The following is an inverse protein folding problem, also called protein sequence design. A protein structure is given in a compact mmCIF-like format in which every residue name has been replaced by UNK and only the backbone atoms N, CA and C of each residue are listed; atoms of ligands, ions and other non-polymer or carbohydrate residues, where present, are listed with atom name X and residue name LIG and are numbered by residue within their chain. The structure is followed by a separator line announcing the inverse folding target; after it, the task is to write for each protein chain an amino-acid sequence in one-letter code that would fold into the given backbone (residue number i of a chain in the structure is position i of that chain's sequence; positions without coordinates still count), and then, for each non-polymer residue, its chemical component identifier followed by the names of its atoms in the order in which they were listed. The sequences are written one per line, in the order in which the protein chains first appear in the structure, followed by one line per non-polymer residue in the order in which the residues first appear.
data_IF_439929325106
#
_entry.id   IF_439929325106
#
_cell.length_a   1.000
_cell.length_b   1.000
_cell.length_c   1.000
_cell.angle_alpha   90.00
_cell.angle_beta   90.00
_cell.angle_gamma   90.00
#
_symmetry.space_group_name_H-M   'P 1'
#
loop_
_entity.id
_entity.type
_entity.pdbx_description
1 polymer ?
#
# COMPACT_ATOMS: atom_id res chain seq x y z
N UNK A 1 -18.48 -8.41 -22.48
CA UNK A 1 -17.11 -9.23 -21.90
C UNK A 1 -16.41 -9.78 -23.47
N UNK A 2 -15.12 -9.44 -23.43
CA UNK A 2 -13.99 -9.90 -24.69
C UNK A 2 -12.79 -10.57 -23.83
N UNK A 3 -12.07 -11.36 -25.30
CA UNK A 3 -11.03 -11.52 -24.64
C UNK A 3 -9.76 -10.40 -24.75
N UNK A 4 -8.92 -10.54 -23.63
CA UNK A 4 -7.69 -9.87 -23.55
C UNK A 4 -6.53 -10.18 -23.55
N UNK A 5 -5.20 -9.86 -23.55
CA UNK A 5 -3.74 -10.50 -23.71
C UNK A 5 -4.10 -12.00 -22.40
N UNK A 6 -3.14 -12.35 -22.89
CA UNK A 6 -2.55 -13.68 -21.75
C UNK A 6 -4.14 -14.38 -21.08
N UNK A 7 -5.17 -14.50 -21.52
CA UNK A 7 -6.02 -15.91 -21.35
C UNK A 7 -7.08 -14.48 -20.37
N UNK A 8 -6.81 -13.32 -20.29
CA UNK A 8 -7.34 -12.32 -19.42
C UNK A 8 -9.16 -12.32 -20.11
N UNK A 9 -9.96 -11.86 -19.44
CA UNK A 9 -11.19 -11.60 -20.14
C UNK A 9 -11.52 -10.05 -19.40
N UNK A 10 -11.74 -9.44 -20.35
CA UNK A 10 -12.13 -7.58 -20.15
C UNK A 10 -13.51 -7.36 -20.78
N UNK A 11 -13.98 -6.70 -19.37
CA UNK A 11 -15.59 -6.12 -18.72
C UNK A 11 -15.40 -4.26 -18.98
N UNK A 12 -15.55 -4.35 -20.47
CA UNK A 12 -15.44 -2.34 -20.55
C UNK A 12 -17.16 -1.80 -19.99
N UNK A 13 -16.95 -0.93 -20.42
CA UNK A 13 -19.09 0.37 -19.84
C UNK A 13 -18.56 -0.24 -18.28
N UNK A 14 -17.96 -0.17 -17.45
CA UNK A 14 -17.97 -0.13 -16.57
C UNK A 14 -18.35 0.96 -15.69
N UNK A 15 -19.15 2.01 -14.92
CA UNK A 15 -19.00 3.02 -14.30
C UNK A 15 -18.21 3.08 -13.34
N UNK A 16 -17.33 4.30 -13.65
CA UNK A 16 -16.48 4.62 -12.66
C UNK A 16 -16.35 4.83 -11.12
N UNK A 17 -17.64 5.68 -11.26
CA UNK A 17 -18.31 6.02 -9.44
C UNK A 17 -18.68 4.72 -9.19
N UNK A 18 -18.77 3.33 -9.80
CA UNK A 18 -19.13 2.25 -9.02
C UNK A 18 -18.27 0.97 -9.03
N UNK A 19 -16.77 1.65 -9.37
CA UNK A 19 -15.62 1.03 -8.83
C UNK A 19 -15.48 -0.36 -7.98
N UNK A 20 -15.62 0.22 -6.78
CA UNK A 20 -15.52 -0.73 -5.47
C UNK A 20 -16.73 -1.53 -5.66
N UNK A 21 -17.91 -1.35 -6.03
CA UNK A 21 -19.04 -2.77 -6.18
C UNK A 21 -19.01 -3.21 -6.83
N UNK A 22 -18.51 -2.86 -8.53
CA UNK A 22 -18.30 -3.71 -9.65
C UNK A 22 -17.20 -4.92 -9.12
N UNK A 23 -15.60 -4.56 -8.44
CA UNK A 23 -14.78 -5.18 -8.14
C UNK A 23 -15.64 -6.09 -7.13
N UNK A 24 -16.34 -5.44 -6.30
CA UNK A 24 -16.69 -6.92 -4.95
C UNK A 24 -17.73 -8.02 -5.68
N UNK A 25 -18.68 -7.54 -6.60
CA UNK A 25 -19.37 -8.58 -7.70
C UNK A 25 -18.99 -9.65 -8.45
N UNK A 26 -17.47 -8.89 -9.28
CA UNK A 26 -16.84 -9.99 -9.74
C UNK A 26 -15.73 -10.64 -8.67
N UNK A 27 -15.95 -10.39 -7.49
CA UNK A 27 -14.91 -10.99 -6.52
C UNK A 27 -15.94 -12.47 -5.85
N UNK A 28 -16.80 -11.71 -5.74
CA UNK A 28 -17.78 -12.52 -5.20
C UNK A 28 -17.81 -13.75 -6.36
N UNK A 29 -17.92 -14.45 -7.60
CA UNK A 29 -17.66 -15.02 -7.92
C UNK A 29 -16.24 -16.19 -8.52
N UNK A 30 -15.41 -15.61 -8.17
CA UNK A 30 -13.72 -15.67 -8.51
C UNK A 30 -13.86 -16.89 -8.06
N UNK A 31 -14.62 -17.70 -6.60
CA UNK A 31 -13.82 -19.05 -6.75
C UNK A 31 -15.08 -20.43 -7.50
N UNK A 32 -15.73 -19.77 -8.17
CA UNK A 32 -16.58 -20.53 -9.95
C UNK A 32 -15.95 -19.95 -10.93
N UNK A 33 -15.41 -18.78 -11.03
CA UNK A 33 -14.51 -18.15 -12.54
C UNK A 33 -13.05 -18.99 -12.27
N UNK A 34 -12.94 -18.65 -11.16
CA UNK A 34 -10.98 -19.20 -11.00
C UNK A 34 -10.17 -17.70 -11.60
N UNK A 35 -10.95 -16.58 -11.63
CA UNK A 35 -10.36 -15.26 -11.93
C UNK A 35 -10.57 -14.31 -10.64
N UNK A 36 -9.29 -13.29 -11.22
CA UNK A 36 -9.36 -12.78 -10.09
C UNK A 36 -9.29 -11.02 -10.63
N UNK A 37 -10.67 -10.60 -10.16
CA UNK A 37 -10.70 -8.81 -10.93
C UNK A 37 -10.03 -8.24 -10.12
N UNK A 38 -9.58 -6.74 -11.22
CA UNK A 38 -8.55 -5.94 -11.17
C UNK A 38 -8.86 -5.05 -12.39
N UNK A 39 -8.89 -3.46 -11.31
CA UNK A 39 -9.44 -2.66 -12.66
C UNK A 39 -7.81 -1.87 -13.29
N UNK A 40 -7.73 -1.23 -14.54
CA UNK A 40 -6.50 -1.04 -15.13
C UNK A 40 -7.66 0.38 -15.73
N UNK A 41 -6.54 1.07 -16.36
CA UNK A 41 -7.15 1.75 -17.77
C UNK A 41 -6.72 0.92 -18.86
N UNK A 42 -7.76 1.36 -20.15
CA UNK A 42 -7.68 0.44 -20.88
C UNK A 42 -6.20 0.52 -21.57
N UNK A 43 -5.31 -0.56 -21.99
CA UNK A 43 -3.95 -0.93 -21.97
C UNK A 43 -3.49 -1.10 -21.71
N UNK A 44 -3.98 -0.98 -19.94
CA UNK A 44 -3.10 -1.45 -18.87
C UNK A 44 -2.13 -2.41 -18.53
N UNK A 45 -2.41 -3.49 -19.53
CA UNK A 45 -1.57 -4.75 -19.41
C UNK A 45 -0.58 -4.60 -20.11
N UNK A 46 0.59 -5.12 -19.68
CA UNK A 46 1.71 -5.17 -20.05
C UNK A 46 2.57 -5.89 -20.99
N UNK A 47 1.91 -7.41 -21.14
CA UNK A 47 2.51 -8.68 -21.77
C UNK A 47 1.54 -9.98 -20.99
N UNK A 48 1.73 -10.89 -22.10
CA UNK A 48 0.89 -12.06 -21.87
C UNK A 48 2.35 -12.74 -21.47
N UNK A 49 1.63 -13.19 -20.13
CA UNK A 49 2.98 -13.92 -19.33
C UNK A 49 2.93 -15.31 -19.57
N UNK A 50 4.37 -16.25 -20.14
CA UNK A 50 4.38 -17.38 -20.23
C UNK A 50 4.43 -18.12 -19.13
N UNK A 51 3.96 -19.60 -19.37
CA UNK A 51 3.50 -20.82 -18.05
C UNK A 51 4.54 -20.72 -17.03
N UNK A 52 5.79 -20.39 -17.85
CA UNK A 52 6.97 -20.55 -17.13
C UNK A 52 7.51 -18.78 -15.94
N UNK A 53 6.86 -17.91 -16.64
CA UNK A 53 7.24 -17.00 -16.25
C UNK A 53 6.16 -17.04 -14.59
N UNK A 54 4.93 -17.16 -14.98
CA UNK A 54 4.31 -17.42 -13.72
C UNK A 54 4.49 -18.47 -13.05
N UNK A 55 5.39 -19.33 -12.53
CA UNK A 55 5.63 -20.65 -11.88
C UNK A 55 7.66 -19.64 -11.24
N UNK A 56 7.73 -18.92 -12.04
CA UNK A 56 8.68 -18.45 -11.26
C UNK A 56 8.32 -17.34 -10.33
N UNK A 57 7.34 -16.41 -10.83
CA UNK A 57 6.86 -15.14 -10.07
C UNK A 57 6.06 -15.96 -8.90
N UNK A 58 5.41 -16.96 -8.89
CA UNK A 58 5.07 -17.99 -7.52
C UNK A 58 6.01 -18.30 -6.85
N UNK A 59 6.76 -19.11 -7.31
CA UNK A 59 8.24 -19.44 -6.67
C UNK A 59 8.77 -18.32 -5.58
N UNK A 60 8.76 -17.23 -6.57
CA UNK A 60 9.09 -16.09 -6.16
C UNK A 60 8.96 -15.70 -4.84
N UNK A 61 7.64 -15.00 -5.30
CA UNK A 61 6.48 -15.01 -4.55
C UNK A 61 6.26 -15.50 -2.62
N UNK A 62 6.46 -16.57 -2.72
CA UNK A 62 6.97 -17.61 -1.60
C UNK A 62 8.34 -17.26 -0.70
N UNK A 63 9.55 -17.56 -1.98
CA UNK A 63 10.75 -17.12 -0.94
C UNK A 63 11.31 -16.44 -0.76
N UNK A 64 11.00 -14.94 -2.02
CA UNK A 64 12.09 -13.75 -1.91
C UNK A 64 11.08 -13.16 -0.56
N UNK A 65 12.55 -12.07 0.06
CA UNK A 65 12.17 -11.36 0.94
C UNK A 65 12.28 -10.02 0.12
N UNK A 66 10.46 -9.61 0.38
CA UNK A 66 10.17 -8.42 -0.49
C UNK A 66 11.13 -6.80 -0.48
N UNK A 67 10.87 -7.04 1.07
CA UNK A 67 12.28 -5.60 1.83
C UNK A 67 13.30 -5.23 1.60
N UNK A 68 13.97 -7.06 1.23
CA UNK A 68 15.42 -6.50 0.27
C UNK A 68 15.63 -5.79 -0.86
N UNK A 69 14.87 -5.80 -1.60
CA UNK A 69 14.58 -4.55 -2.97
C UNK A 69 14.08 -3.44 -2.65
N UNK A 70 12.56 -3.47 -1.71
CA UNK A 70 11.78 -2.33 -1.73
C UNK A 70 12.76 -1.60 0.00
N UNK A 71 13.47 -0.89 0.01
CA UNK A 71 13.84 -0.09 1.54
C UNK A 71 13.52 1.35 0.79
N UNK A 72 12.77 2.22 2.18
CA UNK A 72 12.71 3.39 2.31
C UNK A 72 14.01 4.15 2.98
N UNK A 73 15.01 4.63 2.26
CA UNK A 73 16.15 4.97 2.56
C UNK A 73 16.37 6.43 3.22
N UNK A 74 14.68 6.98 3.44
CA UNK A 74 14.88 8.29 4.00
C UNK A 74 14.59 8.27 5.45
N UNK A 75 15.65 8.89 6.30
CA UNK A 75 15.48 9.22 7.78
C UNK A 75 16.35 8.15 8.58
N UNK A 76 17.22 7.44 7.88
CA UNK A 76 18.41 7.10 8.51
C UNK A 76 19.59 8.07 8.93
N UNK A 77 19.62 9.09 8.29
CA UNK A 77 19.97 10.59 8.37
C UNK A 77 19.94 10.97 10.28
N UNK A 78 21.27 11.17 10.48
CA UNK A 78 21.00 11.76 12.41
C UNK A 78 20.16 13.09 12.18
N UNK A 79 19.54 13.36 13.00
CA UNK A 79 18.57 14.72 13.46
C UNK A 79 19.56 15.49 14.33
N UNK A 80 19.80 16.47 13.96
CA UNK A 80 19.61 17.96 15.47
C UNK A 80 18.52 18.07 16.08
N UNK A 81 18.80 18.35 17.24
CA UNK A 81 17.95 18.59 18.55
C UNK A 81 16.63 20.22 17.90
N UNK A 82 17.29 20.89 16.89
CA UNK A 82 16.44 21.83 16.12
C UNK A 82 15.17 21.05 15.26
N UNK A 83 15.87 19.80 14.26
CA UNK A 83 14.59 19.60 13.72
C UNK A 83 13.92 18.53 14.20
N UNK A 84 14.47 17.89 15.83
CA UNK A 84 13.58 17.22 16.24
C UNK A 84 12.35 17.97 16.90
N UNK A 85 12.71 19.01 17.39
CA UNK A 85 11.54 20.40 18.16
C UNK A 85 10.91 20.74 17.10
N UNK A 86 11.28 20.96 15.67
CA UNK A 86 10.22 21.37 15.12
C UNK A 86 9.13 20.71 14.68
N UNK A 87 10.09 19.44 14.61
CA UNK A 87 8.88 18.54 14.14
C UNK A 87 8.49 17.92 14.98
N UNK A 88 7.97 17.84 16.50
CA UNK A 88 7.73 17.88 17.54
C UNK A 88 6.83 18.48 18.06
N UNK A 89 6.90 19.99 17.52
CA UNK A 89 5.84 20.86 17.62
C UNK A 89 5.31 21.01 16.78
N UNK A 90 5.48 20.87 15.24
CA UNK A 90 4.56 20.43 14.27
C UNK A 90 3.60 19.57 14.45
N UNK A 91 3.80 18.39 14.66
CA UNK A 91 2.96 17.34 15.00
C UNK A 91 1.96 17.33 16.18
N UNK A 92 2.60 17.27 17.14
CA UNK A 92 2.47 16.96 18.98
C UNK A 92 2.37 18.40 19.71
N UNK A 93 3.16 19.41 19.10
CA UNK A 93 2.24 21.24 19.72
C UNK A 93 4.00 20.91 20.71
N UNK A 94 4.15 22.18 21.13
CA UNK A 94 5.17 22.62 21.78
C UNK A 94 5.18 22.33 23.37
N UNK A 95 4.33 21.52 23.94
CA UNK A 95 4.35 20.82 25.13
C UNK A 95 5.07 19.66 25.21
N UNK A 96 5.07 19.00 24.03
CA UNK A 96 5.75 17.24 24.27
C UNK A 96 7.22 17.74 23.78
N UNK A 97 7.75 18.86 23.25
CA UNK A 97 9.13 19.30 23.18
C UNK A 97 10.15 18.83 24.23
N UNK A 98 10.08 19.08 25.19
CA UNK A 98 10.62 18.85 26.37
C UNK A 98 10.87 17.41 26.50
N UNK A 99 9.73 16.64 26.68
CA UNK A 99 9.62 15.42 27.06
C UNK A 99 9.94 14.66 25.67
N UNK A 100 10.40 14.82 24.33
CA UNK A 100 10.78 14.54 23.35
C UNK A 100 12.55 14.82 23.36
N UNK A 101 12.95 16.15 23.47
CA UNK A 101 14.35 15.95 23.84
C UNK A 101 15.18 15.39 25.00
N UNK A 102 14.25 14.95 26.09
CA UNK A 102 15.06 14.41 27.03
C UNK A 102 15.12 12.64 26.73
N UNK A 103 14.26 12.31 25.96
CA UNK A 103 13.79 10.58 25.71
C UNK A 103 14.32 10.65 24.02
N UNK A 104 14.37 11.03 23.20
CA UNK A 104 15.72 11.09 22.12
C UNK A 104 16.78 11.69 22.74
N UNK A 105 17.40 11.38 23.28
CA UNK A 105 19.45 11.36 23.28
C UNK A 105 20.01 10.92 22.92
N UNK A 106 20.81 11.03 21.86
CA UNK A 106 21.80 10.40 20.90
C UNK A 106 21.64 10.91 19.85
N UNK A 107 22.67 10.19 18.98
CA UNK A 107 22.13 10.14 17.50
C UNK A 107 20.87 9.65 17.21
N UNK A 108 19.89 10.87 16.93
CA UNK A 108 18.58 9.97 16.51
C UNK A 108 18.15 10.28 15.43
N UNK A 109 17.66 9.13 14.58
CA UNK A 109 17.05 9.57 13.12
C UNK A 109 15.77 10.02 12.91
N UNK A 110 15.24 10.44 11.64
CA UNK A 110 13.87 10.52 11.52
C UNK A 110 12.53 9.57 12.08
N UNK A 111 13.39 8.23 11.53
CA UNK A 111 12.87 7.20 11.93
C UNK A 111 12.31 6.90 13.75
N UNK A 112 13.69 7.24 14.28
CA UNK A 112 13.23 7.48 15.57
C UNK A 112 11.90 8.28 15.91
N UNK A 113 12.19 9.63 15.55
CA UNK A 113 11.41 10.59 15.82
C UNK A 113 10.09 10.14 15.87
N UNK A 114 9.65 9.48 14.43
CA UNK A 114 8.40 9.01 13.78
C UNK A 114 8.25 8.07 14.65
N UNK A 115 8.78 6.96 14.99
CA UNK A 115 8.53 6.03 15.95
C UNK A 115 7.75 6.20 17.47
N UNK A 116 8.86 7.47 18.09
CA UNK A 116 8.73 7.92 19.18
C UNK A 116 7.07 8.38 19.15
N UNK A 117 6.90 9.57 18.12
CA UNK A 117 5.85 9.86 18.11
C UNK A 117 4.49 9.27 17.93
N UNK A 118 4.79 7.94 17.27
CA UNK A 118 3.81 6.86 17.19
C UNK A 118 3.17 6.24 18.73
N UNK A 119 4.23 6.11 19.24
CA UNK A 119 3.80 5.03 20.83
C UNK A 119 3.63 6.45 21.79
N UNK A 120 4.28 7.50 21.21
CA UNK A 120 3.22 8.80 22.09
C UNK A 120 2.04 8.76 21.90
N UNK A 121 1.37 8.96 20.73
CA UNK A 121 0.10 8.93 20.07
C UNK A 121 -0.61 8.06 20.91
N UNK A 122 -0.23 6.68 20.52
CA UNK A 122 -0.84 5.10 20.81
C UNK A 122 -1.22 5.01 22.33
N UNK A 123 0.02 6.10 23.47
CA UNK A 123 -0.28 6.49 24.86
C UNK A 123 -1.39 7.24 25.23
N UNK A 124 -1.94 8.47 24.25
CA UNK A 124 -3.08 9.38 23.79
C UNK A 124 -3.88 9.35 23.19
N UNK A 125 -4.93 8.66 23.30
CA UNK A 125 -5.81 9.14 22.20
C UNK A 125 -6.84 10.50 21.65
N UNK A 126 -6.77 11.42 22.86
CA UNK A 126 -7.47 12.39 22.48
C UNK A 126 -5.85 13.54 22.02
N UNK A 127 -4.63 13.24 22.17
CA UNK A 127 -3.64 13.90 21.03
C UNK A 127 -3.73 13.55 19.89
N UNK A 128 -3.67 11.85 19.95
CA UNK A 128 -3.78 11.33 18.44
C UNK A 128 -5.13 11.76 17.16
N UNK A 129 -6.43 12.09 18.29
CA UNK A 129 -7.07 12.97 17.53
C UNK A 129 -7.26 13.65 16.85
N UNK A 130 -6.32 14.84 17.24
CA UNK A 130 -5.87 16.08 17.30
C UNK A 130 -4.43 16.34 16.33
N UNK A 131 -3.36 15.19 16.32
CA UNK A 131 -2.62 15.21 15.67
C UNK A 131 -2.77 14.68 14.16
N UNK A 132 -3.66 13.68 14.69
CA UNK A 132 -4.39 13.06 13.17
C UNK A 132 -5.26 14.11 12.39
N UNK A 133 -5.83 14.92 12.73
CA UNK A 133 -6.97 15.71 12.77
C UNK A 133 -5.91 16.26 10.77
N UNK A 134 -6.77 16.16 9.78
CA UNK A 134 -5.79 16.12 8.40
C UNK A 134 -5.46 15.60 7.97
N UNK A 135 -5.60 14.18 8.52
CA UNK A 135 -4.97 13.17 7.76
C UNK A 135 -6.25 12.28 7.05
N UNK A 136 -7.30 12.19 7.63
CA UNK A 136 -8.76 11.49 7.19
C UNK A 136 -8.42 10.97 5.70
N UNK A 137 -7.85 11.86 5.13
CA UNK A 137 -7.43 11.57 3.53
C UNK A 137 -6.60 10.51 3.47
N UNK A 138 -6.21 9.70 3.75
CA UNK A 138 -5.72 8.46 3.88
C UNK A 138 -6.86 7.59 4.54
N UNK A 139 -7.72 7.56 4.67
CA UNK A 139 -8.80 6.44 5.40
C UNK A 139 -10.05 7.21 4.57
N UNK A 140 -10.36 5.24 3.87
CA UNK A 140 -11.36 4.77 2.90
C UNK A 140 -11.04 4.87 1.82
N UNK A 141 -12.00 5.29 0.82
CA UNK A 141 -11.84 5.18 -0.57
C UNK A 141 -12.14 6.98 -0.67
N UNK A 142 -12.00 7.82 -0.43
CA UNK A 142 -12.51 9.10 -0.93
C UNK A 142 -11.34 10.30 -1.63
N UNK A 143 -10.24 9.18 -1.20
CA UNK A 143 -8.85 9.89 -2.06
C UNK A 143 -8.80 8.64 -3.25
N UNK A 144 -9.25 7.55 -3.55
CA UNK A 144 -8.87 6.36 -4.58
C UNK A 144 -8.91 7.45 -5.92
N UNK A 145 -8.10 7.37 -6.74
CA UNK A 145 -7.37 7.60 -8.12
C UNK A 145 -8.84 6.92 -8.79
N UNK A 146 -9.75 7.87 -9.73
CA UNK A 146 -10.59 7.25 -10.69
C UNK A 146 -10.41 7.82 -11.91
N UNK A 147 -10.36 7.07 -12.68
CA UNK A 147 -10.09 6.97 -14.94
C UNK A 147 -11.20 7.80 -15.13
N UNK A 148 -11.87 8.77 -15.70
CA UNK A 148 -13.17 8.45 -16.89
C UNK A 148 -13.42 7.31 -17.90
N UNK A 149 -12.27 6.56 -18.17
CA UNK A 149 -12.51 4.95 -18.90
C UNK A 149 -11.19 4.46 -18.10
N UNK A 150 -11.84 3.40 -17.70
CA UNK A 150 -11.63 2.09 -16.73
C UNK A 150 -12.47 0.51 -17.48
N UNK A 151 -11.86 -0.22 -17.09
CA UNK A 151 -11.50 -1.76 -17.61
C UNK A 151 -11.35 -1.75 -16.65
N UNK A 152 -12.49 -3.25 -15.96
CA UNK A 152 -12.42 -4.24 -14.96
C UNK A 152 -11.59 -5.69 -16.05
N UNK A 153 -10.66 -5.98 -15.80
CA UNK A 153 -9.79 -7.46 -15.92
C UNK A 153 -10.33 -8.83 -15.18
N UNK A 154 -10.39 -9.33 -16.00
CA UNK A 154 -10.41 -10.72 -14.95
C UNK A 154 -9.33 -11.33 -15.32
N UNK A 155 -8.56 -11.70 -14.46
CA UNK A 155 -7.10 -12.12 -14.89
C UNK A 155 -7.43 -13.31 -14.38
N UNK A 156 -6.25 -14.81 -15.27
CA UNK A 156 -6.79 -16.09 -15.03
C UNK A 156 -6.14 -16.95 -14.46
N UNK A 157 -6.27 -16.29 -13.13
CA UNK A 157 -5.92 -16.91 -11.88
C UNK A 157 -6.56 -16.46 -10.86
N UNK A 158 -6.85 -17.30 -9.92
CA UNK A 158 -7.35 -16.65 -7.94
C UNK A 158 -6.42 -16.35 -7.43
N UNK A 159 -4.82 -16.40 -7.58
CA UNK A 159 -4.23 -16.13 -6.52
C UNK A 159 -3.74 -14.44 -6.74
N UNK A 160 -4.36 -13.83 -6.04
CA UNK A 160 -4.11 -11.97 -6.00
C UNK A 160 -2.24 -11.22 -6.38
N UNK A 161 -1.29 -12.38 -5.96
CA UNK A 161 -0.06 -12.38 -5.80
C UNK A 161 0.64 -12.68 -7.00
N UNK A 162 -0.29 -12.85 -8.69
CA UNK A 162 0.08 -13.00 -9.47
C UNK A 162 -0.38 -12.26 -10.24
N UNK A 163 -0.92 -11.44 -9.59
CA UNK A 163 -1.53 -9.82 -10.77
C UNK A 163 0.03 -9.39 -11.53
N UNK A 164 1.43 -9.22 -10.75
CA UNK A 164 2.49 -8.83 -11.13
C UNK A 164 2.81 -9.50 -12.69
N UNK A 165 2.17 -10.49 -13.07
CA UNK A 165 2.82 -11.24 -14.41
C UNK A 165 2.08 -10.65 -15.33
N UNK A 166 0.94 -9.58 -15.08
CA UNK A 166 -0.13 -9.10 -15.99
C UNK A 166 -0.14 -7.16 -16.03
N UNK A 167 -0.16 -6.85 -14.82
CA UNK A 167 0.22 -5.59 -14.10
C UNK A 167 1.76 -5.00 -14.59
N UNK A 168 1.37 -3.63 -14.74
CA UNK A 168 2.56 -3.07 -14.38
C UNK A 168 2.04 -2.00 -13.12
N UNK A 169 3.28 -1.85 -12.42
CA UNK A 169 3.56 -0.77 -11.46
C UNK A 169 4.55 -0.03 -11.35
N UNK A 170 4.62 1.52 -11.19
CA UNK A 170 5.76 2.14 -11.38
C UNK A 170 6.92 2.32 -10.18
N UNK A 171 6.29 1.47 -9.35
CA UNK A 171 7.59 1.46 -7.92
C UNK A 171 7.93 -0.04 -7.81
N UNK A 172 7.69 -1.10 -9.11
CA UNK A 172 7.98 -1.97 -9.08
C UNK A 172 8.59 -2.41 -10.52
N UNK A 173 9.42 -1.42 -11.11
CA UNK A 173 10.34 -1.01 -12.22
C UNK A 173 11.69 -1.74 -11.96
N UNK A 174 12.09 -1.48 -10.71
CA UNK A 174 13.23 -1.53 -10.57
C UNK A 174 13.89 -2.94 -10.93
N UNK A 175 15.02 -3.11 -10.71
CA UNK A 175 15.52 -4.73 -10.83
C UNK A 175 14.90 -5.66 -10.04
N UNK A 176 14.21 -6.59 -9.94
CA UNK A 176 13.67 -7.94 -9.04
C UNK A 176 12.33 -7.16 -8.57
N UNK A 177 12.01 -6.15 -9.00
CA UNK A 177 10.73 -5.22 -8.51
C UNK A 177 9.42 -6.33 -8.81
N UNK A 178 9.34 -6.82 -9.77
CA UNK A 178 7.99 -7.36 -10.04
C UNK A 178 7.85 -8.90 -8.97
N UNK A 179 8.81 -9.40 -9.17
CA UNK A 179 9.11 -10.58 -8.41
C UNK A 179 8.56 -10.52 -6.63
N UNK A 180 9.17 -9.17 -6.15
CA UNK A 180 8.95 -8.32 -4.57
C UNK A 180 7.76 -7.94 -4.59
N UNK A 181 7.02 -7.32 -5.77
CA UNK A 181 5.74 -6.86 -5.92
C UNK A 181 4.48 -8.26 -5.42
N UNK A 182 5.28 -9.02 -5.95
CA UNK A 182 4.34 -10.10 -5.59
C UNK A 182 4.15 -10.89 -4.59
N UNK A 183 5.91 -11.01 -4.15
CA UNK A 183 6.39 -11.22 -2.43
C UNK A 183 5.21 -10.68 -1.30
N UNK A 184 5.46 -9.30 -1.97
CA UNK A 184 4.44 -8.37 -0.62
C UNK A 184 3.19 -8.59 -0.80
N UNK A 185 2.59 -8.93 -1.83
CA UNK A 185 1.29 -9.08 -2.05
C UNK A 185 0.61 -10.29 -1.29
N UNK A 186 1.56 -11.43 -1.16
CA UNK A 186 1.64 -12.63 -0.72
C UNK A 186 1.40 -12.41 0.51
N UNK A 187 2.02 -11.91 1.38
CA UNK A 187 2.09 -11.59 2.70
C UNK A 187 1.14 -10.75 3.23
N UNK A 188 1.23 -10.00 2.23
CA UNK A 188 -0.56 -9.05 2.61
C UNK A 188 -1.43 -9.50 2.61
N UNK A 189 -2.09 -10.72 1.83
CA UNK A 189 -2.92 -11.41 1.28
C UNK A 189 -3.40 -12.53 2.74
N UNK A 190 -2.13 -12.88 3.12
CA UNK A 190 -2.12 -13.98 4.37
C UNK A 190 -2.50 -12.99 5.38
N UNK A 191 -1.51 -12.32 5.72
CA UNK A 191 -1.63 -11.24 7.05
C UNK A 191 -2.84 -10.50 7.26
N UNK A 192 -3.35 -9.66 6.06
CA UNK A 192 -4.65 -9.00 6.20
C UNK A 192 -5.55 -9.04 5.00
N UNK A 193 -5.66 -10.27 4.47
CA UNK A 193 -6.61 -10.79 3.34
C UNK A 193 -6.78 -9.34 2.10
N UNK A 194 -5.28 -8.95 2.34
CA UNK A 194 -5.00 -7.60 1.32
C UNK A 194 -5.57 -8.08 -0.49
N UNK A 195 -6.74 -7.60 -0.96
CA UNK A 195 -6.77 -7.73 -2.27
C UNK A 195 -7.06 -6.54 -3.04
N UNK A 196 -5.79 -6.95 -4.20
CA UNK A 196 -5.68 -5.40 -5.25
C UNK A 196 -7.67 -5.27 -5.98
N UNK A 197 -7.63 -4.15 -5.83
CA UNK A 197 -8.72 -3.67 -6.32
C UNK A 197 -8.31 -2.71 -7.85
N UNK A 198 -7.32 -2.34 -8.02
CA UNK A 198 -6.97 -1.46 -8.89
C UNK A 198 -5.53 -1.52 -9.34
N UNK A 199 -5.30 -1.26 -10.66
CA UNK A 199 -3.44 -1.05 -10.81
C UNK A 199 -3.79 0.20 -11.81
N UNK A 200 -3.30 1.53 -11.56
CA UNK A 200 -3.35 2.44 -12.74
C UNK A 200 -1.80 2.99 -12.93
N UNK A 201 -1.10 1.99 -12.84
CA UNK A 201 0.59 2.43 -13.24
C UNK A 201 1.28 2.94 -12.60
N UNK A 202 0.56 4.07 -12.01
CA UNK A 202 1.33 4.59 -10.59
C UNK A 202 0.74 4.83 -9.09
N UNK A 203 -0.80 4.42 -9.39
CA UNK A 203 -1.63 3.96 -8.39
C UNK A 203 -1.86 2.57 -8.02
N UNK A 204 -2.10 1.93 -6.97
CA UNK A 204 -2.65 0.69 -6.59
C UNK A 204 -3.66 1.08 -5.37
N UNK A 205 -4.16 0.36 -5.39
CA UNK A 205 -5.44 0.18 -4.55
C UNK A 205 -6.04 -0.92 -3.92
N UNK A 206 -6.32 -1.14 -2.65
CA UNK A 206 -6.63 -2.88 -2.45
C UNK A 206 -7.42 -2.43 -1.16
N UNK A 207 -8.28 -3.46 -1.07
CA UNK A 207 -9.61 -3.96 0.44
C UNK A 207 -8.60 -4.81 1.04
N UNK A 208 -8.90 -4.73 2.30
CA UNK A 208 -8.40 -5.91 3.33
C UNK A 208 -9.84 -6.41 4.30
N UNK A 209 -9.46 -7.58 4.27
CA UNK A 209 -10.48 -8.45 5.24
C UNK A 209 -9.94 -7.83 6.39
N UNK A 210 -9.03 -8.01 7.08
CA UNK A 210 -8.24 -7.76 8.61
C UNK A 210 -7.55 -6.51 8.59
N UNK A 211 -7.68 -5.29 9.64
CA UNK A 211 -7.17 -4.33 9.52
C UNK A 211 -5.76 -4.97 10.95
N UNK A 212 -4.72 -4.33 10.28
CA UNK A 212 -3.61 -4.62 11.35
C UNK A 212 -4.00 -3.83 12.55
N UNK A 213 -3.31 -4.55 13.87
CA UNK A 213 -3.47 -3.86 14.95
C UNK A 213 -2.84 -2.76 15.43
N UNK A 214 -3.25 -1.88 16.21
CA UNK A 214 -2.20 -0.24 17.11
C UNK A 214 -1.10 -1.34 17.61
N UNK A 215 -0.07 -0.55 16.96
CA UNK A 215 1.84 -1.24 17.43
C UNK A 215 2.08 -1.44 16.69
N UNK A 216 3.33 -2.73 16.44
CA UNK A 216 4.54 -3.02 15.96
C UNK A 216 3.40 -3.08 14.63
N UNK A 217 2.33 -3.92 14.42
CA UNK A 217 1.94 -4.36 13.36
C UNK A 217 1.76 -3.37 12.11
N UNK A 218 0.97 -2.21 12.56
CA UNK A 218 0.12 -1.15 11.80
C UNK A 218 1.76 0.12 11.28
N UNK A 219 2.39 -0.01 12.06
CA UNK A 219 3.84 0.23 12.04
C UNK A 219 4.55 -0.20 11.28
N UNK A 220 4.84 -1.50 11.27
CA UNK A 220 5.58 -2.61 10.19
C UNK A 220 4.55 -2.18 8.61
N UNK A 221 3.54 -2.69 8.27
CA UNK A 221 2.62 -2.19 7.46
C UNK A 221 2.73 -1.18 7.06
N UNK A 222 2.86 -0.61 7.75
CA UNK A 222 2.86 1.36 7.21
C UNK A 222 4.39 1.80 6.49
N UNK A 223 5.11 1.05 7.26
CA UNK A 223 6.25 1.35 6.73
C UNK A 223 6.83 0.08 5.35
N UNK A 224 6.40 -0.43 5.05
CA UNK A 224 5.85 -1.39 3.91
C UNK A 224 5.35 -0.83 3.00
N UNK A 225 4.03 -0.45 2.81
CA UNK A 225 3.06 0.39 2.10
C UNK A 225 4.62 1.85 1.09
N UNK A 226 5.15 2.38 2.20
CA UNK A 226 5.67 3.22 1.99
C UNK A 226 6.94 3.08 1.37
N UNK A 227 7.70 1.63 1.58
CA UNK A 227 8.74 1.35 0.58
C UNK A 227 8.39 0.97 -0.73
N UNK A 228 7.08 0.69 -1.27
CA UNK A 228 6.31 0.12 -2.10
C UNK A 228 6.02 1.18 -2.86
N UNK A 229 5.10 2.58 -2.15
CA UNK A 229 4.62 3.57 -2.75
C UNK A 229 5.57 4.88 -2.29
N UNK A 230 6.70 5.08 -2.88
CA UNK A 230 7.33 6.01 -1.87
C UNK A 230 7.05 7.60 -2.38
N UNK A 231 6.12 7.74 -2.78
CA UNK A 231 5.60 9.31 -3.40
C UNK A 231 4.22 9.37 -2.64
N UNK A 232 3.65 8.37 -1.60
CA UNK A 232 2.79 8.90 -0.92
C UNK A 232 3.41 9.90 0.38
N UNK A 233 2.74 11.09 0.57
CA UNK A 233 3.00 12.16 0.72
C UNK A 233 2.48 12.23 2.67
N UNK A 234 2.93 11.30 3.17
CA UNK A 234 2.41 11.36 4.63
C UNK A 234 3.65 10.43 5.60
N UNK A 235 3.51 11.25 7.04
CA UNK A 235 4.38 10.14 7.88
C UNK A 235 4.36 8.81 8.16
N UNK A 236 4.99 8.28 8.41
CA UNK A 236 4.92 6.82 8.88
C UNK A 236 3.86 6.30 10.28
N UNK A 237 3.88 7.27 11.20
CA UNK A 237 3.20 7.63 11.74
C UNK A 237 1.08 7.58 11.71
N UNK A 238 1.45 8.56 10.85
CA UNK A 238 -0.43 8.75 9.92
C UNK A 238 -0.17 7.45 9.57
N UNK A 239 0.06 7.32 8.22
CA UNK A 239 -0.19 5.79 7.83
C UNK A 239 -0.21 4.83 8.70
N UNK A 240 0.21 4.55 10.28
CA UNK A 240 0.14 3.29 10.85
C UNK A 240 -0.96 3.60 11.79
N UNK A 241 -1.34 4.84 12.44
CA UNK A 241 -2.98 5.00 12.30
C UNK A 241 -4.04 4.79 11.43
N UNK A 242 -3.93 5.34 10.21
CA UNK A 242 -4.47 5.68 8.91
C UNK A 242 -5.09 4.35 9.06
N UNK A 243 -4.29 2.86 8.75
CA UNK A 243 -4.25 1.79 8.38
C UNK A 243 -5.36 0.75 9.37
N UNK A 244 -5.19 1.57 10.86
CA UNK A 244 -6.08 0.38 12.09
C UNK A 244 -7.44 1.34 11.50
N UNK A 245 -7.53 2.02 10.64
CA UNK A 245 -9.07 2.78 11.36
C UNK A 245 -9.50 2.99 9.48
N UNK A 246 -9.28 1.89 8.41
CA UNK A 246 -9.88 2.07 6.83
C UNK A 246 -9.33 0.43 6.73
N UNK A 247 -10.08 -0.40 6.08
CA UNK A 247 -9.90 -1.69 5.47
C UNK A 247 -9.71 -1.30 4.02
N UNK A 248 -9.78 -0.25 3.68
CA UNK A 248 -9.04 0.79 2.25
C UNK A 248 -7.34 1.33 2.62
N UNK A 249 -6.53 0.71 1.18
CA UNK A 249 -5.50 1.18 1.42
C UNK A 249 -5.18 1.54 -0.30
N UNK A 250 -3.74 2.40 -0.38
CA UNK A 250 -3.33 3.16 -1.40
C UNK A 250 -2.35 3.31 -1.48
N UNK A 251 -1.30 3.07 -2.14
CA UNK A 251 -0.16 3.18 -3.10
C UNK A 251 0.08 4.48 -3.88
N UNK A 252 1.00 4.97 -3.93
CA UNK A 252 1.63 5.88 -5.08
C UNK A 252 2.79 6.31 -5.19
N UNK A 253 3.48 6.03 -6.50
CA UNK A 253 4.99 6.19 -6.82
C UNK A 253 4.90 6.44 -8.17
N UNK A 254 5.26 7.81 -8.70
CA UNK A 254 5.60 8.15 -10.14
C UNK A 254 7.23 8.49 -10.40
N UNK A 255 7.25 8.44 -11.79
CA UNK A 255 8.31 8.44 -12.22
C UNK A 255 9.33 10.00 -12.04
#
# INVERSE_FOLDING_TARGET
MREGLGGTLLVDDVDPAQLLQAWRAAYSVMPVTGRWPVFTVPGGLHHEPEPEELAELELAAQTLDPWSVYRRHRGDEPQDPSEIEYYVEAFLGSAEVPRALEQLAGPVTEKDVQRWTYDTLLADPPLADRAFSGSEYLVGTSRWQTWPEVQLVLLPTASPWLAPAWLSYHGATRPGGPPAWAAAMLRWHQRWGAALVASWGTVLQFVTERRPQPGQEAWELAGQLLALGGNLECEQWQLAIALTRSDEWFLHDRP
#
